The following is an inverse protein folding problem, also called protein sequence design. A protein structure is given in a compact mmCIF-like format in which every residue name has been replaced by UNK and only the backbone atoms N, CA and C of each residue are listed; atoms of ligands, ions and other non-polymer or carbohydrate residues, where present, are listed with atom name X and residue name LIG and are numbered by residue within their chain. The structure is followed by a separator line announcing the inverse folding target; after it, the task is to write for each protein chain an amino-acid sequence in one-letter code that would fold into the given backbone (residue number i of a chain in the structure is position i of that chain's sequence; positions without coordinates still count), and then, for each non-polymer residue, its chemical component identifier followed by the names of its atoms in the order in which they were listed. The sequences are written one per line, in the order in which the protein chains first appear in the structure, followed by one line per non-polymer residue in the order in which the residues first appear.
data_IF_418282425324
#
_entry.id   IF_418282425324
#
_cell.length_a   1.000
_cell.length_b   1.000
_cell.length_c   1.000
_cell.angle_alpha   90.00
_cell.angle_beta   90.00
_cell.angle_gamma   90.00
#
_symmetry.space_group_name_H-M   'P 1'
#
loop_
_entity.id
_entity.type
_entity.pdbx_description
1 polymer ?
#
# COMPACT_ATOMS: atom_id res chain seq x y z
N UNK A 1 -0.79 9.00 8.77
CA UNK A 1 -1.19 7.72 9.32
C UNK A 1 -1.44 7.66 11.08
N UNK A 2 -0.19 8.14 11.62
CA UNK A 2 -0.56 8.32 13.34
C UNK A 2 -1.76 9.11 13.94
N UNK A 3 -2.03 9.96 13.17
CA UNK A 3 -3.41 10.73 13.64
C UNK A 3 -4.64 9.33 13.80
N UNK A 4 -4.63 8.95 12.68
CA UNK A 4 -5.88 7.39 13.02
C UNK A 4 -5.16 6.89 13.99
N UNK A 5 -4.35 6.07 14.42
CA UNK A 5 -4.17 5.57 15.12
C UNK A 5 -4.36 5.82 16.93
N UNK A 6 -3.69 7.19 16.71
CA UNK A 6 -4.07 7.80 18.11
C UNK A 6 -5.06 7.77 18.50
N UNK A 7 -6.18 7.90 17.51
CA UNK A 7 -7.75 8.05 17.60
C UNK A 7 -8.45 6.97 18.16
N UNK A 8 -8.07 5.72 17.42
CA UNK A 8 -8.43 4.58 17.43
C UNK A 8 -8.00 3.99 19.41
N UNK A 9 -6.89 4.33 19.26
CA UNK A 9 -6.23 4.19 20.57
C UNK A 9 -6.88 4.71 21.87
N UNK A 10 -7.16 6.04 21.82
CA UNK A 10 -7.95 6.70 22.54
C UNK A 10 -9.19 6.29 22.71
N UNK A 11 -10.02 5.87 21.51
CA UNK A 11 -11.76 5.44 21.53
C UNK A 11 -11.73 3.96 22.41
N UNK A 12 -10.45 3.14 22.01
CA UNK A 12 -10.65 1.56 22.51
C UNK A 12 -10.05 1.95 24.34
N UNK A 13 -9.21 3.21 24.80
CA UNK A 13 -9.06 3.23 25.86
C UNK A 13 -10.28 3.63 26.56
N UNK A 14 -11.24 4.99 26.01
CA UNK A 14 -12.35 5.36 26.83
C UNK A 14 -13.54 4.10 26.72
N UNK A 15 -13.64 3.35 25.94
CA UNK A 15 -14.21 2.12 25.96
C UNK A 15 -14.48 1.18 27.01
N UNK A 16 -12.44 0.48 27.19
CA UNK A 16 -12.54 -0.09 27.90
C UNK A 16 -12.36 -0.06 29.41
N UNK A 17 -12.22 1.79 29.94
CA UNK A 17 -12.45 2.24 30.91
C UNK A 17 -13.98 2.70 31.60
N UNK A 18 -14.82 2.87 30.64
CA UNK A 18 -16.39 2.93 30.50
C UNK A 18 -17.16 1.37 31.17
N UNK A 19 -16.32 0.52 30.10
CA UNK A 19 -16.34 -1.16 30.51
C UNK A 19 -16.50 -1.35 31.87
N UNK A 20 -14.80 -1.03 32.30
CA UNK A 20 -14.48 -1.64 34.13
C UNK A 20 -15.16 -0.52 34.89
N UNK A 21 -15.56 0.51 34.59
CA UNK A 21 -16.93 1.66 35.51
C UNK A 21 -17.88 0.71 35.52
N UNK A 22 -18.54 0.43 34.64
CA UNK A 22 -19.90 -0.16 34.61
C UNK A 22 -19.62 -1.52 35.40
N UNK A 23 -18.64 -2.27 34.68
CA UNK A 23 -18.35 -3.78 35.54
C UNK A 23 -18.08 -3.61 37.36
N UNK A 24 -17.26 -2.16 37.38
CA UNK A 24 -17.34 -2.47 38.98
C UNK A 24 -18.36 -1.39 39.77
N UNK A 25 -19.38 -0.71 38.75
CA UNK A 25 -20.93 -0.40 39.27
C UNK A 25 -21.77 -1.37 39.81
N UNK A 26 -21.84 -2.05 38.71
CA UNK A 26 -22.52 -3.45 38.51
C UNK A 26 -22.19 -4.40 40.08
N UNK A 27 -20.71 -4.60 39.94
CA UNK A 27 -20.28 -5.73 40.94
C UNK A 27 -20.70 -5.02 42.31
N UNK A 28 -20.26 -3.71 42.53
CA UNK A 28 -20.47 -2.70 43.58
C UNK A 28 -21.87 -2.59 44.03
N UNK A 29 -22.74 -2.53 43.22
CA UNK A 29 -24.68 -2.83 43.63
C UNK A 29 -24.97 -4.03 43.87
N UNK A 30 -24.05 -4.97 43.13
CA UNK A 30 -24.06 -6.32 43.18
C UNK A 30 -24.04 -6.76 44.75
N UNK A 31 -22.74 -6.91 45.11
CA UNK A 31 -22.17 -7.24 46.68
C UNK A 31 -23.19 -6.28 47.62
N UNK A 32 -23.38 -4.84 47.29
CA UNK A 32 -24.13 -4.23 48.50
C UNK A 32 -25.67 -5.15 48.45
N UNK A 33 -26.70 -5.43 46.98
CA UNK A 33 -27.69 -6.12 47.57
C UNK A 33 -27.64 -7.47 47.53
N UNK A 34 -26.56 -8.52 47.12
CA UNK A 34 -26.20 -10.15 47.91
C UNK A 34 -25.84 -9.94 49.75
N UNK A 35 -25.12 -8.48 49.76
CA UNK A 35 -25.03 -9.26 51.15
C UNK A 35 -26.20 -8.13 51.77
N UNK A 36 -27.17 -7.19 51.85
CA UNK A 36 -28.25 -6.81 52.45
C UNK A 36 -29.99 -8.03 51.71
N UNK A 37 -29.85 -8.51 50.92
CA UNK A 37 -31.17 -9.14 50.51
C UNK A 37 -30.89 -10.81 50.12
N UNK A 38 -31.29 -11.57 50.91
CA UNK A 38 -30.72 -13.10 50.50
C UNK A 38 -32.13 -14.35 49.60
N UNK A 39 -33.34 -12.70 49.64
CA UNK A 39 -34.35 -13.78 49.37
C UNK A 39 -34.44 -12.75 47.63
N UNK A 40 -33.54 -13.46 47.09
CA UNK A 40 -33.76 -13.47 44.97
C UNK A 40 -34.48 -14.79 45.09
N UNK A 41 -35.41 -13.91 44.25
CA UNK A 41 -36.09 -15.83 43.38
C UNK A 41 -35.70 -16.29 42.30
N UNK A 42 -35.74 -17.51 42.36
CA UNK A 42 -34.84 -17.87 41.02
C UNK A 42 -35.07 -17.32 39.79
N UNK A 43 -36.16 -16.79 39.35
CA UNK A 43 -35.90 -15.79 38.03
C UNK A 43 -34.81 -14.61 37.83
N UNK A 44 -34.95 -14.05 38.94
CA UNK A 44 -34.11 -12.86 38.91
C UNK A 44 -32.08 -13.41 38.79
N UNK A 45 -32.05 -14.36 39.36
CA UNK A 45 -30.72 -15.14 38.95
C UNK A 45 -30.29 -15.13 37.34
N UNK A 46 -31.65 -15.90 36.82
CA UNK A 46 -31.40 -16.10 35.43
C UNK A 46 -31.39 -15.29 34.54
N UNK A 47 -31.75 -14.36 35.15
CA UNK A 47 -31.63 -12.95 33.74
C UNK A 47 -30.55 -12.35 34.39
N UNK A 48 -29.93 -12.76 35.41
CA UNK A 48 -28.39 -11.50 35.61
C UNK A 48 -27.33 -12.49 35.00
N UNK A 49 -27.53 -14.46 35.05
CA UNK A 49 -26.67 -14.65 34.50
C UNK A 49 -26.61 -14.78 32.83
N UNK A 50 -27.54 -14.24 32.36
CA UNK A 50 -28.30 -14.35 30.69
C UNK A 50 -26.96 -13.24 30.61
N UNK A 51 -27.73 -11.83 31.09
CA UNK A 51 -27.06 -10.54 30.79
C UNK A 51 -25.44 -10.56 30.72
N UNK A 52 -25.11 -11.33 31.86
CA UNK A 52 -23.56 -11.62 31.54
C UNK A 52 -22.60 -12.30 30.59
N UNK A 53 -23.70 -13.75 30.56
CA UNK A 53 -23.55 -14.28 29.31
C UNK A 53 -23.65 -13.53 27.72
N UNK A 54 -24.20 -13.03 27.31
CA UNK A 54 -24.35 -12.19 26.65
C UNK A 54 -23.41 -10.67 26.44
N UNK A 55 -22.81 -10.67 26.99
CA UNK A 55 -21.51 -9.70 27.55
C UNK A 55 -20.54 -10.45 26.61
N UNK A 56 -19.75 -11.44 27.52
CA UNK A 56 -18.95 -12.34 27.53
C UNK A 56 -19.21 -12.57 26.28
N UNK A 57 -20.26 -13.17 25.59
CA UNK A 57 -20.15 -13.69 24.07
C UNK A 57 -19.71 -12.01 22.90
N UNK A 58 -20.49 -10.92 23.42
CA UNK A 58 -19.82 -9.85 22.50
C UNK A 58 -18.43 -9.41 22.40
N UNK A 59 -17.78 -9.78 23.98
CA UNK A 59 -16.59 -9.15 23.86
C UNK A 59 -15.31 -10.61 23.93
N UNK A 60 -16.00 -11.52 23.34
CA UNK A 60 -15.15 -12.93 22.98
C UNK A 60 -15.42 -13.12 21.02
N UNK A 61 -16.63 -12.61 20.73
CA UNK A 61 -16.76 -12.37 19.14
C UNK A 61 -16.06 -11.31 18.62
N UNK A 62 -15.76 -9.93 19.29
CA UNK A 62 -14.85 -8.74 19.14
C UNK A 62 -13.10 -9.30 19.49
N UNK A 63 -12.83 -10.21 20.21
CA UNK A 63 -11.36 -10.44 20.64
C UNK A 63 -11.28 -11.65 19.40
N UNK A 64 -12.17 -12.10 19.17
CA UNK A 64 -11.82 -13.46 17.93
C UNK A 64 -11.88 -12.45 16.37
N UNK A 65 -12.17 -11.70 16.05
CA UNK A 65 -12.53 -10.85 15.06
C UNK A 65 -10.98 -9.64 15.20
N UNK A 66 -11.13 -9.17 15.90
CA UNK A 66 -9.38 -8.61 16.02
C UNK A 66 -8.24 -9.12 16.02
N UNK A 67 -8.44 -10.52 16.13
CA UNK A 67 -6.72 -11.53 16.52
C UNK A 67 -7.17 -11.96 14.91
N UNK A 68 -8.25 -12.24 14.12
CA UNK A 68 -8.18 -13.09 13.10
C UNK A 68 -7.93 -11.72 12.13
N UNK A 69 -8.43 -10.32 12.00
CA UNK A 69 -7.53 -9.79 11.32
C UNK A 69 -5.86 -9.36 11.66
N UNK A 70 -5.68 -9.65 12.86
CA UNK A 70 -4.41 -9.43 12.95
C UNK A 70 -3.43 -10.74 11.89
N UNK A 71 -4.23 -11.91 11.74
CA UNK A 71 -3.31 -13.17 11.39
C UNK A 71 -3.89 -12.87 10.14
N UNK A 72 -5.01 -12.27 9.40
CA UNK A 72 -5.02 -12.12 7.88
C UNK A 72 -3.88 -11.38 7.63
N UNK A 73 -3.70 -9.65 8.24
CA UNK A 73 -2.68 -8.60 7.62
C UNK A 73 -1.90 -9.46 7.43
N UNK A 74 -0.81 -10.44 8.31
CA UNK A 74 0.55 -11.26 8.52
C UNK A 74 0.06 -11.95 7.34
N UNK A 75 -1.20 -12.61 6.55
CA UNK A 75 -0.77 -13.54 5.79
C UNK A 75 -0.69 -12.73 4.40
N UNK A 76 -1.39 -11.53 4.38
CA UNK A 76 -1.42 -10.60 2.94
C UNK A 76 0.28 -9.98 2.90
N UNK A 77 0.73 -9.73 4.28
CA UNK A 77 1.96 -9.41 4.31
C UNK A 77 2.82 -10.46 3.32
N UNK A 78 2.93 -11.39 3.89
CA UNK A 78 3.80 -12.88 3.66
C UNK A 78 3.68 -13.46 1.89
N UNK A 79 2.03 -13.42 1.70
CA UNK A 79 1.73 -13.06 0.33
C UNK A 79 3.09 -12.06 -0.52
N UNK A 80 2.69 -10.69 0.21
CA UNK A 80 2.68 -9.52 -1.05
C UNK A 80 4.51 -9.79 -0.81
N UNK A 81 5.13 -10.11 0.15
CA UNK A 81 6.94 -10.62 0.31
C UNK A 81 6.99 -11.14 -0.94
N UNK A 82 6.68 -12.53 -0.77
CA UNK A 82 6.87 -13.01 -1.74
C UNK A 82 6.87 -12.75 -3.16
N UNK A 83 5.63 -12.46 -3.50
CA UNK A 83 5.11 -11.90 -4.68
C UNK A 83 6.69 -10.63 -4.68
N UNK A 84 6.92 -9.78 -4.03
CA UNK A 84 8.08 -9.33 -4.42
C UNK A 84 9.37 -9.54 -4.70
N UNK A 85 9.43 -10.93 -3.82
CA UNK A 85 11.13 -11.56 -3.84
C UNK A 85 11.11 -12.03 -5.32
N UNK A 86 9.64 -12.62 -5.62
CA UNK A 86 9.53 -13.25 -7.05
C UNK A 86 9.72 -12.21 -8.41
N UNK A 87 8.96 -11.09 -7.96
CA UNK A 87 9.29 -10.04 -8.78
C UNK A 87 10.35 -9.15 -8.85
N UNK A 88 11.11 -9.16 -7.97
CA UNK A 88 12.21 -8.70 -7.76
C UNK A 88 13.40 -8.40 -8.82
N UNK A 89 14.20 -9.54 -9.44
CA UNK A 89 14.95 -9.28 -10.92
C UNK A 89 14.07 -8.46 -11.56
N UNK A 90 13.07 -9.01 -11.87
CA UNK A 90 12.16 -8.37 -13.21
C UNK A 90 12.44 -6.72 -12.97
N UNK A 91 11.91 -6.11 -11.33
CA UNK A 91 11.94 -4.60 -11.30
C UNK A 91 13.21 -4.32 -11.23
N UNK A 92 14.39 -4.93 -10.98
CA UNK A 92 15.89 -4.55 -11.53
C UNK A 92 16.05 -4.30 -12.80
N UNK A 93 16.15 -5.19 -13.41
CA UNK A 93 15.48 -5.05 -15.12
C UNK A 93 14.80 -3.58 -15.39
N UNK A 94 14.17 -3.93 -14.95
CA UNK A 94 12.91 -2.47 -15.31
C UNK A 94 13.34 -1.42 -15.39
N UNK A 95 14.00 -1.02 -14.03
CA UNK A 95 14.56 0.13 -13.49
C UNK A 95 16.06 0.41 -14.69
N UNK A 96 17.17 -0.94 -14.50
CA UNK A 96 17.95 -0.40 -15.46
C UNK A 96 17.29 0.52 -16.84
N UNK A 97 16.60 -0.61 -17.27
CA UNK A 97 16.10 -0.36 -18.81
C UNK A 97 15.55 1.32 -18.84
N UNK A 98 14.51 1.60 -18.29
CA UNK A 98 14.08 3.08 -17.53
C UNK A 98 15.15 3.96 -17.85
N UNK A 99 16.44 3.40 -17.34
CA UNK A 99 17.80 4.49 -16.60
C UNK A 99 18.51 4.78 -18.40
N UNK A 100 18.32 3.76 -18.89
CA UNK A 100 19.33 3.76 -20.21
C UNK A 100 18.13 4.36 -21.38
N UNK A 101 16.67 4.25 -21.46
CA UNK A 101 16.39 5.09 -22.13
C UNK A 101 16.29 6.46 -21.68
N UNK A 102 16.25 6.69 -20.63
CA UNK A 102 16.52 8.57 -20.21
C UNK A 102 17.69 8.77 -20.48
N UNK A 103 18.82 7.88 -20.33
CA UNK A 103 19.91 8.20 -21.08
C UNK A 103 20.12 8.72 -22.27
N UNK A 104 19.72 7.93 -23.08
CA UNK A 104 19.40 7.82 -24.36
C UNK A 104 18.97 9.23 -24.81
N UNK A 105 17.16 9.44 -24.40
CA UNK A 105 16.36 10.47 -24.41
C UNK A 105 17.34 11.99 -24.21
N UNK A 106 17.85 12.13 -23.08
CA UNK A 106 18.80 12.95 -22.96
C UNK A 106 20.07 13.34 -23.79
N UNK A 107 20.67 12.63 -24.79
CA UNK A 107 21.68 12.50 -25.48
C UNK A 107 20.73 13.31 -26.85
N UNK A 108 19.47 12.67 -27.18
CA UNK A 108 18.68 13.06 -28.04
C UNK A 108 18.46 14.43 -27.91
N UNK A 109 18.18 15.20 -26.71
CA UNK A 109 18.02 16.76 -26.66
C UNK A 109 19.73 17.47 -27.20
N UNK A 110 20.78 16.53 -27.38
CA UNK A 110 22.05 17.52 -27.71
C UNK A 110 21.79 17.12 -29.36
N UNK A 111 22.06 15.68 -29.73
CA UNK A 111 22.00 15.23 -31.10
C UNK A 111 20.53 14.63 -31.40
N UNK A 112 20.72 15.85 -32.96
CA UNK A 112 19.13 14.92 -33.62
C UNK A 112 19.36 13.27 -33.48
N UNK A 113 18.93 12.58 -33.27
CA UNK A 113 18.91 11.07 -33.37
C UNK A 113 18.04 10.82 -35.01
N UNK A 114 18.75 9.64 -35.35
CA UNK A 114 18.04 8.87 -36.65
C UNK A 114 16.66 8.42 -36.13
N UNK A 115 15.39 8.97 -37.10
CA UNK A 115 14.19 8.50 -36.37
C UNK A 115 14.03 6.79 -36.40
N UNK A 116 14.66 5.76 -36.95
CA UNK A 116 14.42 4.75 -36.62
C UNK A 116 15.07 4.36 -35.18
N UNK A 117 16.35 5.55 -34.69
CA UNK A 117 15.98 5.12 -33.35
C UNK A 117 15.12 5.85 -32.58
N UNK A 118 14.32 6.11 -32.91
CA UNK A 118 13.18 7.22 -31.92
C UNK A 118 12.22 5.64 -32.20
N UNK A 119 11.92 5.34 -33.56
CA UNK A 119 11.27 3.79 -33.14
C UNK A 119 11.61 2.61 -32.35
N UNK A 120 13.12 2.30 -32.99
CA UNK A 120 13.77 1.69 -31.35
C UNK A 120 13.47 1.70 -30.17
N UNK A 121 13.38 3.15 -29.39
CA UNK A 121 13.46 3.57 -28.49
C UNK A 121 11.92 3.23 -27.79
N UNK A 122 10.63 3.69 -29.09
CA UNK A 122 9.76 3.24 -28.57
C UNK A 122 8.92 2.05 -28.52
N UNK A 123 9.65 0.79 -29.07
CA UNK A 123 9.27 -0.44 -29.15
C UNK A 123 9.70 -1.08 -28.18
N UNK A 124 11.21 -0.51 -27.67
CA UNK A 124 12.06 -1.09 -26.41
C UNK A 124 11.18 -0.44 -25.14
N UNK A 125 10.33 0.70 -24.98
CA UNK A 125 9.39 1.07 -24.03
C UNK A 125 8.20 0.02 -23.94
N UNK A 126 7.76 0.16 -25.14
CA UNK A 126 6.25 -0.54 -24.96
C UNK A 126 6.49 -2.49 -25.19
N UNK A 127 7.55 -2.90 -25.35
CA UNK A 127 7.94 -4.45 -25.49
C UNK A 127 8.17 -4.87 -24.18
N UNK A 128 8.89 -3.78 -23.13
CA UNK A 128 8.81 -3.93 -21.69
C UNK A 128 7.58 -3.92 -20.87
N UNK A 129 7.55 -5.55 -19.82
CA UNK A 129 6.64 -6.07 -19.23
C UNK A 129 6.36 -4.74 -17.93
N UNK A 130 4.92 -4.32 -18.73
CA UNK A 130 4.54 -3.74 -17.24
C UNK A 130 4.12 -4.22 -16.29
N UNK A 131 4.12 -3.87 -14.56
CA UNK A 131 3.34 -4.98 -13.93
C UNK A 131 1.79 -4.75 -13.80
N UNK A 132 1.40 -5.95 -13.87
CA UNK A 132 0.39 -6.53 -14.12
C UNK A 132 -0.61 -5.67 -12.77
N UNK A 133 -2.03 -5.45 -12.83
CA UNK A 133 -2.72 -4.94 -11.70
C UNK A 133 -2.73 -6.06 -10.61
N UNK A 134 -2.87 -7.62 -10.92
CA UNK A 134 -2.88 -8.29 -10.29
C UNK A 134 -1.55 -8.22 -9.00
N UNK A 135 -0.63 -8.33 -9.97
CA UNK A 135 1.20 -8.34 -9.12
C UNK A 135 0.97 -6.61 -8.23
N UNK A 136 0.29 -5.27 -8.86
CA UNK A 136 -0.17 -4.83 -7.81
C UNK A 136 -0.83 -4.85 -6.93
N UNK A 137 -1.62 -4.86 -6.96
CA UNK A 137 -2.66 -5.63 -5.91
C UNK A 137 -1.88 -6.61 -4.77
N UNK A 138 -1.03 -7.54 -4.65
CA UNK A 138 -0.33 -8.55 -4.01
C UNK A 138 0.85 -7.59 -3.15
N UNK A 139 1.06 -6.33 -3.72
CA UNK A 139 1.93 -5.47 -3.24
C UNK A 139 0.80 -4.37 -1.92
N UNK A 140 -0.07 -4.34 -2.04
CA UNK A 140 -0.85 -3.26 -1.36
C UNK A 140 -1.03 -3.38 0.34
N UNK A 141 -0.39 -4.90 0.24
CA UNK A 141 -0.16 -5.22 2.15
C UNK A 141 1.42 -4.73 2.16
N UNK A 142 2.16 -4.25 1.65
CA UNK A 142 3.79 -4.03 1.77
C UNK A 142 3.68 -2.65 2.20
N UNK A 143 4.67 -2.08 3.69
CA UNK A 143 4.32 -0.90 4.06
C UNK A 143 4.94 0.14 3.17
N UNK A 144 5.19 1.58 3.37
CA UNK A 144 5.49 2.54 2.98
C UNK A 144 4.60 3.47 1.13
N UNK A 145 3.69 2.34 1.10
CA UNK A 145 2.54 2.62 0.10
C UNK A 145 3.35 1.98 -1.15
N UNK A 146 3.87 0.98 -0.94
CA UNK A 146 5.00 0.65 -2.10
C UNK A 146 3.82 0.41 -3.57
N UNK A 147 2.49 -0.60 -3.45
CA UNK A 147 2.31 -0.67 -4.45
C UNK A 147 1.75 1.00 -4.79
N UNK A 148 1.14 1.53 -4.68
CA UNK A 148 0.59 3.04 -4.91
C UNK A 148 1.93 3.75 -5.64
N UNK A 149 3.15 3.66 -5.59
CA UNK A 149 4.19 4.19 -6.14
C UNK A 149 4.46 3.41 -7.40
N UNK A 150 4.64 2.30 -7.53
CA UNK A 150 4.85 1.41 -8.36
C UNK A 150 3.38 1.41 -9.53
N UNK A 151 1.87 1.65 -9.11
CA UNK A 151 0.83 1.49 -9.85
C UNK A 151 1.12 3.16 -10.25
N UNK A 152 1.88 4.20 -10.12
CA UNK A 152 2.54 5.98 -10.45
C UNK A 152 3.32 5.69 -11.18
N UNK A 153 4.45 4.72 -10.91
CA UNK A 153 5.39 4.61 -12.12
C UNK A 153 4.97 4.15 -13.11
N UNK A 154 3.98 3.04 -12.82
CA UNK A 154 3.50 2.62 -14.17
C UNK A 154 2.46 3.47 -15.00
N UNK A 155 1.78 4.15 -14.57
CA UNK A 155 1.32 5.08 -15.10
C UNK A 155 2.30 6.32 -15.77
N UNK A 156 3.17 6.62 -15.04
CA UNK A 156 4.26 7.71 -15.68
C UNK A 156 4.81 7.00 -17.21
N UNK A 157 5.11 5.71 -16.94
CA UNK A 157 5.31 5.06 -18.24
C UNK A 157 4.30 4.72 -19.35
N UNK A 158 3.36 5.27 -18.99
CA UNK A 158 1.97 5.19 -20.40
C UNK A 158 2.12 6.24 -20.37
N UNK A 159 2.58 7.56 -19.78
CA UNK A 159 2.31 9.09 -20.17
C UNK A 159 3.47 9.10 -20.99
N UNK A 160 4.71 8.39 -20.69
CA UNK A 160 6.09 8.58 -21.06
C UNK A 160 6.14 8.21 -22.66
N UNK A 161 4.83 7.02 -22.69
CA UNK A 161 4.95 6.67 -24.50
C UNK A 161 4.55 6.91 -25.38
N UNK A 162 3.18 7.76 -24.85
CA UNK A 162 2.34 8.26 -25.34
C UNK A 162 2.94 9.98 -25.60
N UNK A 163 3.59 10.31 -24.87
CA UNK A 163 4.88 11.79 -25.46
C UNK A 163 5.78 11.11 -26.32
N UNK A 164 6.41 10.25 -25.98
CA UNK A 164 7.56 9.38 -27.51
C UNK A 164 6.53 9.75 -28.51
N UNK A 165 5.45 9.39 -28.61
CA UNK A 165 4.50 8.44 -29.97
C UNK A 165 4.18 10.11 -30.50
N UNK A 166 3.84 10.89 -29.66
CA UNK A 166 3.55 12.26 -30.01
C UNK A 166 4.93 13.01 -30.47
N UNK A 167 5.94 12.89 -30.05
CA UNK A 167 7.32 13.29 -30.46
C UNK A 167 7.58 12.92 -32.03
N UNK A 168 7.27 11.51 -32.13
CA UNK A 168 7.99 10.88 -33.53
C UNK A 168 7.22 11.32 -34.50
N UNK A 169 5.77 11.52 -34.17
CA UNK A 169 4.66 12.21 -34.80
C UNK A 169 5.51 13.59 -35.81
N UNK A 170 6.31 14.19 -34.82
CA UNK A 170 7.06 16.18 -35.32
C UNK A 170 7.85 15.71 -35.96
N UNK A 171 7.60 15.98 -37.52
CA UNK A 171 8.56 15.88 -38.67
C UNK A 171 9.05 17.18 -39.18
N UNK A 172 8.44 18.51 -38.83
CA UNK A 172 8.45 19.70 -39.45
C UNK A 172 9.60 20.40 -38.45
N UNK A 173 10.18 21.26 -38.80
CA UNK A 173 11.45 21.93 -38.55
C UNK A 173 10.92 23.16 -37.82
N UNK A 174 9.76 23.37 -38.03
CA UNK A 174 9.08 24.58 -37.35
C UNK A 174 8.54 23.92 -36.32
N UNK A 175 8.55 22.92 -35.60
CA UNK A 175 7.72 22.01 -33.97
C UNK A 175 9.24 21.91 -33.48
N UNK A 176 10.51 22.35 -33.39
CA UNK A 176 11.78 21.80 -32.71
C UNK A 176 11.85 22.23 -31.64
N UNK A 177 11.59 23.28 -31.04
CA UNK A 177 11.25 24.16 -30.09
C UNK A 177 10.39 23.03 -29.39
N UNK A 178 9.04 22.92 -29.68
CA UNK A 178 7.71 21.94 -29.12
C UNK A 178 8.73 20.43 -28.94
N UNK A 179 9.10 19.91 -29.78
CA UNK A 179 9.92 18.87 -29.69
C UNK A 179 10.92 18.68 -28.47
N UNK A 180 11.92 19.57 -28.63
CA UNK A 180 12.72 19.74 -27.27
C UNK A 180 12.08 20.16 -25.76
N UNK A 181 10.69 21.10 -25.64
CA UNK A 181 9.96 21.02 -24.74
C UNK A 181 9.66 19.46 -23.79
N UNK A 182 8.78 19.15 -25.15
CA UNK A 182 8.49 17.34 -24.83
C UNK A 182 9.61 16.63 -24.51
N UNK A 183 10.52 16.56 -24.67
CA UNK A 183 11.61 15.49 -24.70
C UNK A 183 12.05 15.78 -23.29
N UNK A 184 12.13 17.17 -22.53
CA UNK A 184 12.56 17.46 -21.10
C UNK A 184 11.57 17.25 -20.73
N UNK A 185 10.10 17.13 -20.76
CA UNK A 185 9.16 16.43 -19.64
C UNK A 185 9.16 15.44 -20.06
N UNK A 186 9.64 14.32 -20.97
CA UNK A 186 10.19 12.85 -20.96
C UNK A 186 10.83 12.19 -19.96
N UNK A 187 12.02 13.32 -20.20
CA UNK A 187 13.13 13.03 -19.23
C UNK A 187 12.49 13.03 -17.92
N UNK A 188 12.21 14.32 -17.43
CA UNK A 188 11.94 14.05 -15.88
C UNK A 188 10.38 13.46 -15.38
N UNK A 189 9.05 12.96 -16.56
CA UNK A 189 8.27 11.74 -15.96
C UNK A 189 9.06 10.53 -15.74
N UNK A 190 9.90 10.05 -16.96
CA UNK A 190 11.09 8.78 -16.72
C UNK A 190 11.93 8.90 -15.31
N UNK A 191 12.06 10.55 -15.14
CA UNK A 191 13.56 10.48 -13.74
C UNK A 191 12.42 10.20 -12.90
N UNK A 192 10.99 10.54 -12.67
CA UNK A 192 10.20 10.41 -11.39
C UNK A 192 10.08 8.85 -11.43
N UNK A 193 9.37 8.38 -12.18
CA UNK A 193 9.05 6.54 -12.36
C UNK A 193 10.59 6.31 -12.24
N UNK A 194 11.29 6.19 -12.22
CA UNK A 194 12.69 6.09 -11.46
C UNK A 194 12.99 5.89 -10.07
N UNK A 195 12.91 7.24 -9.76
CA UNK A 195 12.55 7.36 -8.61
C UNK A 195 11.86 6.70 -7.52
N UNK A 196 10.68 6.69 -7.77
CA UNK A 196 9.59 5.90 -6.89
C UNK A 196 9.70 4.49 -7.76
N UNK A 197 10.07 3.50 -8.84
CA UNK A 197 10.76 2.37 -8.41
C UNK A 197 11.80 2.06 -7.36
N UNK A 198 12.55 2.73 -7.24
CA UNK A 198 14.20 2.64 -6.94
C UNK A 198 13.64 2.68 -5.18
N UNK A 199 12.70 3.58 -4.90
CA UNK A 199 12.06 3.84 -3.54
C UNK A 199 11.34 2.38 -2.71
N UNK A 200 10.84 2.23 -4.11
CA UNK A 200 9.81 0.67 -3.52
C UNK A 200 10.58 -0.57 -3.58
N UNK A 201 11.88 -0.50 -4.65
CA UNK A 201 12.85 -1.32 -4.29
C UNK A 201 13.47 -1.72 -2.73
N UNK A 202 13.87 -0.30 -2.49
CA UNK A 202 14.28 -0.35 -1.34
C UNK A 202 13.88 -0.51 -0.22
N UNK A 203 12.92 0.01 0.06
CA UNK A 203 11.54 -0.74 0.68
C UNK A 203 11.06 -1.81 1.04
N UNK A 204 11.38 -2.28 0.04
CA UNK A 204 11.14 -4.15 -0.16
C UNK A 204 12.01 -4.71 0.33
N UNK A 205 13.50 -4.54 0.00
CA UNK A 205 14.63 -4.89 1.01
C UNK A 205 15.01 -4.89 1.95
N UNK A 206 14.77 -3.79 2.47
CA UNK A 206 14.75 -3.49 4.03
C UNK A 206 13.45 -5.05 4.70
N UNK A 207 12.51 -4.94 3.74
CA UNK A 207 11.31 -6.03 4.38
C UNK A 207 12.12 -7.30 4.52
N UNK A 208 12.59 -7.44 3.31
CA UNK A 208 13.08 -8.96 3.27
C UNK A 208 13.88 -9.12 4.66
N UNK A 209 14.80 -7.93 4.23
CA UNK A 209 16.26 -8.21 5.45
C UNK A 209 15.33 -8.66 6.83
N UNK A 210 14.62 -7.46 7.27
CA UNK A 210 13.72 -7.57 8.45
C UNK A 210 12.97 -8.85 9.26
N UNK A 211 12.63 -9.43 8.06
CA UNK A 211 11.62 -10.99 8.04
C UNK A 211 12.47 -11.97 8.51
N UNK A 212 14.38 -12.49 7.93
CA UNK A 212 15.24 -13.26 7.69
C UNK A 212 15.93 -13.15 9.61
N UNK A 213 15.38 -12.42 10.40
CA UNK A 213 15.54 -12.38 11.73
C UNK A 213 14.85 -12.56 12.88
#
# INVERSE_FOLDING_TARGET
MEIMEFRLRCIRWACWSFFALCAVAIGRWGILRFVCWADWGTPDWAAWVQAIGSIAAICGAIWIADRERAHRARDALTVAVLAATENQAQLQILTKNIAMIRARILNATMVEPAPDEWMSMLHDLRGRVRIDSETLLKFSALPDKCALRMARANADLHIAETLLTTVIGMNDDRQQDMRIARLSLLVDVLGKALNDMGRSMHSIGLTIGDADI
#
